data_IF_851157253191
#
_entry.id   IF_851157253191
#
_cell.length_a   1.000
_cell.length_b   1.000
_cell.length_c   1.000
_cell.angle_alpha   90.00
_cell.angle_beta   90.00
_cell.angle_gamma   90.00
#
_symmetry.space_group_name_H-M   'P 1'
#
loop_
_entity.id
_entity.type
_entity.pdbx_description
1 polymer ?
#
# COMPACT_ATOMS: atom_id res chain seq x y z
N UNK A 1 2.33 -3.77 12.02
CA UNK A 1 2.82 -5.02 10.88
C UNK A 1 2.00 -4.73 9.73
N UNK A 2 1.79 -4.09 8.78
CA UNK A 2 1.18 -4.65 7.15
C UNK A 2 0.70 -5.76 6.69
N UNK A 3 -0.31 -5.96 6.51
CA UNK A 3 -0.34 -7.35 5.50
C UNK A 3 -0.64 -7.30 3.90
N UNK A 4 -0.58 -8.04 3.23
CA UNK A 4 -0.38 -8.26 2.13
C UNK A 4 -0.91 -8.99 1.80
N UNK A 5 -2.27 -8.54 0.52
CA UNK A 5 -2.66 -10.07 0.08
C UNK A 5 -1.97 -10.58 -1.16
N UNK A 6 -1.54 -11.77 -1.69
CA UNK A 6 -1.14 -12.23 -2.62
C UNK A 6 -2.68 -12.51 -3.91
N UNK A 7 -2.43 -11.55 -5.36
CA UNK A 7 -3.52 -11.73 -6.00
C UNK A 7 -3.34 -13.11 -7.41
N UNK A 8 -2.30 -13.46 -7.01
CA UNK A 8 -2.16 -15.02 -8.08
C UNK A 8 -2.74 -15.84 -6.77
N UNK A 9 -2.64 -15.90 -5.58
CA UNK A 9 -2.55 -17.23 -4.52
C UNK A 9 -3.22 -17.21 -3.72
N UNK A 10 -4.03 -15.74 -3.31
CA UNK A 10 -5.10 -15.98 -2.52
C UNK A 10 -4.83 -15.49 -1.03
N UNK A 11 -3.45 -16.07 -1.14
CA UNK A 11 -2.34 -16.14 0.28
C UNK A 11 -2.39 -14.10 0.94
N UNK A 12 -2.62 -14.23 2.57
CA UNK A 12 -2.17 -13.19 3.16
C UNK A 12 -0.78 -13.02 3.44
N UNK A 13 0.06 -12.55 3.31
CA UNK A 13 1.60 -12.49 3.57
C UNK A 13 2.11 -11.16 3.72
N UNK A 14 3.02 -11.56 5.41
CA UNK A 14 3.28 -10.27 5.93
C UNK A 14 4.87 -10.13 5.35
N UNK A 15 5.21 -8.52 5.69
CA UNK A 15 6.21 -7.57 5.35
C UNK A 15 7.39 -8.54 5.13
N UNK A 16 8.18 -9.51 6.24
CA UNK A 16 9.42 -10.31 5.99
C UNK A 16 9.36 -11.11 4.66
N UNK A 17 7.69 -11.82 4.83
CA UNK A 17 7.94 -13.01 3.46
C UNK A 17 7.74 -12.30 2.49
N UNK A 18 7.39 -11.51 2.11
CA UNK A 18 6.56 -10.66 1.00
C UNK A 18 8.16 -10.78 -0.14
N UNK A 19 8.75 -10.29 0.29
CA UNK A 19 9.81 -10.42 -0.92
C UNK A 19 10.27 -11.52 -1.35
N UNK A 20 10.08 -12.89 -0.39
CA UNK A 20 9.98 -14.25 -1.13
C UNK A 20 8.97 -14.75 -1.68
N UNK A 21 8.19 -14.16 -1.59
CA UNK A 21 6.69 -14.58 -2.08
C UNK A 21 7.04 -14.00 -3.42
N UNK A 22 7.10 -12.34 -3.25
CA UNK A 22 6.79 -12.10 -4.33
C UNK A 22 8.13 -11.94 -5.76
N UNK A 23 9.28 -12.68 -5.43
CA UNK A 23 10.31 -14.13 -5.84
C UNK A 23 9.49 -14.76 -6.83
N UNK A 24 8.46 -15.45 -6.00
CA UNK A 24 8.23 -16.80 -6.55
C UNK A 24 6.66 -16.77 -7.31
N UNK A 25 5.89 -15.68 -7.16
CA UNK A 25 4.47 -15.84 -7.67
C UNK A 25 4.78 -14.97 -8.51
N UNK A 26 5.61 -13.59 -8.58
CA UNK A 26 5.87 -12.71 -9.65
C UNK A 26 3.94 -12.08 -10.00
N UNK A 27 3.66 -11.79 -9.01
CA UNK A 27 1.92 -11.02 -8.98
C UNK A 27 2.14 -9.78 -8.49
N UNK A 28 0.54 -9.58 -8.44
CA UNK A 28 0.70 -8.11 -7.88
C UNK A 28 -0.24 -8.49 -6.28
N UNK A 29 0.50 -7.64 -5.48
CA UNK A 29 0.01 -7.52 -4.21
C UNK A 29 -0.68 -6.16 -3.67
N UNK A 30 -1.84 -6.36 -2.39
CA UNK A 30 -2.72 -5.58 -2.34
C UNK A 30 -2.89 -5.05 -0.90
N UNK A 31 -2.58 -3.86 -0.25
CA UNK A 31 -2.34 -3.75 1.53
C UNK A 31 -4.13 -4.06 2.05
N UNK A 32 -3.78 -4.65 2.83
CA UNK A 32 -5.53 -5.06 3.59
C UNK A 32 -5.87 -3.86 3.75
N UNK A 33 -4.85 -3.29 4.66
CA UNK A 33 -4.84 -1.98 5.28
C UNK A 33 -5.56 -0.73 5.06
N UNK A 34 -5.31 -0.66 3.96
CA UNK A 34 -5.03 1.16 2.47
C UNK A 34 -5.77 0.66 1.48
N UNK A 35 -6.27 -1.16 0.87
CA UNK A 35 -6.44 -1.20 -0.38
C UNK A 35 -5.88 -0.81 -1.23
N UNK A 36 -4.72 -0.35 -1.65
CA UNK A 36 -3.39 -0.07 -2.37
C UNK A 36 -2.79 -1.02 -2.95
N UNK A 37 -3.26 -1.33 -4.45
CA UNK A 37 -2.28 -2.36 -5.30
C UNK A 37 -0.89 -2.06 -5.53
N UNK A 38 -0.45 -3.36 -5.63
CA UNK A 38 0.61 -3.09 -5.46
C UNK A 38 1.76 -4.07 -6.94
N UNK A 39 2.28 -3.54 -7.77
CA UNK A 39 2.15 -4.38 -9.40
C UNK A 39 4.21 -4.15 -9.10
N UNK A 40 4.30 -3.57 -8.26
CA UNK A 40 6.26 -4.20 -8.41
C UNK A 40 6.97 -4.10 -6.91
N UNK A 41 7.68 -4.80 -6.83
CA UNK A 41 8.50 -5.08 -5.68
C UNK A 41 9.39 -3.79 -5.25
N UNK A 42 9.81 -2.87 -5.72
CA UNK A 42 9.71 -1.20 -5.54
C UNK A 42 9.01 -0.69 -4.79
N UNK A 43 7.43 -0.92 -4.86
CA UNK A 43 6.58 -0.01 -4.19
C UNK A 43 6.43 -0.62 -3.16
N UNK A 44 5.76 -2.14 -2.69
CA UNK A 44 5.72 -2.63 -1.39
C UNK A 44 6.97 -2.99 -0.43
N UNK A 45 8.12 -2.63 -1.03
CA UNK A 45 9.53 -2.36 -0.36
C UNK A 45 9.39 -1.30 0.89
N UNK A 46 8.63 -0.18 0.41
CA UNK A 46 8.46 1.48 0.70
C UNK A 46 7.54 1.22 1.59
N UNK A 47 6.38 0.52 1.26
CA UNK A 47 5.31 0.53 2.28
C UNK A 47 5.55 -0.39 3.42
N UNK A 48 6.21 0.74 4.42
CA UNK A 48 5.97 0.54 5.87
C UNK A 48 5.08 0.86 7.04
N UNK A 49 4.26 1.58 6.77
CA UNK A 49 3.11 2.41 7.14
C UNK A 49 2.15 2.51 6.17
N UNK A 50 0.86 1.74 6.09
CA UNK A 50 -0.19 1.91 5.15
C UNK A 50 -0.54 3.57 5.96
N UNK A 51 -0.34 4.81 5.00
CA UNK A 51 -0.76 5.64 5.43
C UNK A 51 -2.56 5.77 5.49
N UNK A 52 -3.36 5.42 6.49
CA UNK A 52 -4.77 5.66 6.58
C UNK A 52 -5.04 7.13 5.63
N UNK A 53 -6.17 6.69 4.82
CA UNK A 53 -6.92 7.58 4.55
C UNK A 53 -6.82 8.78 4.95
N UNK A 54 -6.84 9.18 6.33
CA UNK A 54 -6.71 10.87 7.03
C UNK A 54 -6.03 11.32 6.38
N UNK A 55 -4.57 11.13 6.29
CA UNK A 55 -2.96 12.09 5.90
C UNK A 55 -2.91 12.95 4.21
N UNK A 56 -4.13 11.70 3.66
CA UNK A 56 -4.30 11.97 1.91
C UNK A 56 -5.41 12.98 2.24
N UNK A 57 -6.45 13.40 3.03
CA UNK A 57 -7.45 14.44 3.16
C UNK A 57 -7.20 15.40 3.70
N UNK A 58 -6.39 15.26 4.74
CA UNK A 58 -5.84 16.65 5.09
C UNK A 58 -4.64 17.49 4.62
N UNK A 59 -4.58 17.17 3.11
CA UNK A 59 -4.03 18.22 2.58
C UNK A 59 -4.75 19.01 1.33
N UNK A 60 -5.58 18.61 1.28
CA UNK A 60 -6.90 19.42 -0.08
C UNK A 60 -7.92 20.17 0.54
N UNK A 61 -7.76 20.40 1.70
CA UNK A 61 -8.91 21.86 2.30
C UNK A 61 -7.66 22.74 2.97
N UNK A 62 -6.45 23.01 2.83
CA UNK A 62 -6.01 24.51 2.42
C UNK A 62 -7.07 25.75 2.12
N UNK A 63 -7.89 26.38 2.84
CA UNK A 63 -8.52 27.29 2.54
C UNK A 63 -7.15 28.75 2.29
N UNK A 64 -7.55 29.43 1.29
CA UNK A 64 -7.11 30.87 1.22
C UNK A 64 -6.21 31.21 0.08
N UNK A 65 -6.03 32.59 -0.54
CA UNK A 65 -7.04 33.40 0.23
C UNK A 65 -8.46 33.63 -0.93
N UNK A 66 -9.89 34.12 -0.33
CA UNK A 66 -10.54 35.13 -0.48
C UNK A 66 -10.49 36.37 -1.01
N UNK A 67 -10.07 36.31 -2.50
CA UNK A 67 -9.93 37.49 -2.81
C UNK A 67 -11.43 38.01 -3.39
N UNK A 68 -12.10 39.47 -2.49
CA UNK A 68 -13.33 39.75 -2.91
C UNK A 68 -13.17 41.20 -1.76
#
# INVERSE_FOLDING_TARGET
MVSFNCHVCGDVVKKPKLDQHGARCHGGFDCIDCSKTFNSPAEWKGHTSCISEAEKYQKTLYKGPQVR
#
